data_IF_241762309215
#
_entry.id   IF_241762309215
#
_cell.length_a   1.000
_cell.length_b   1.000
_cell.length_c   1.000
_cell.angle_alpha   90.00
_cell.angle_beta   90.00
_cell.angle_gamma   90.00
#
_symmetry.space_group_name_H-M   'P 1'
#
loop_
_entity.id
_entity.type
_entity.pdbx_description
1 polymer ?
#
# COMPACT_ATOMS: atom_id res chain seq x y z
N UNK A 1 -11.21 -15.45 13.81
CA UNK A 1 -11.15 -16.61 14.56
C UNK A 1 -10.26 -15.77 15.86
N UNK A 2 -11.31 -16.02 16.81
CA UNK A 2 -10.62 -15.54 18.24
C UNK A 2 -9.16 -16.04 18.28
N UNK A 3 -8.31 -15.58 19.19
CA UNK A 3 -7.05 -16.61 19.72
C UNK A 3 -7.45 -17.50 20.58
N UNK A 4 -8.39 -17.64 21.82
CA UNK A 4 -9.11 -18.84 22.52
C UNK A 4 -9.49 -19.82 21.54
N UNK A 5 -10.05 -19.56 20.37
CA UNK A 5 -10.94 -20.42 19.06
C UNK A 5 -9.46 -21.15 18.92
N UNK A 6 -8.21 -20.36 18.36
CA UNK A 6 -6.85 -21.20 17.93
C UNK A 6 -6.28 -22.12 18.86
N UNK A 7 -6.47 -21.65 19.74
CA UNK A 7 -5.93 -22.37 21.12
C UNK A 7 -6.64 -23.86 21.43
N UNK A 8 -8.09 -23.76 21.24
CA UNK A 8 -8.96 -24.78 21.77
C UNK A 8 -8.50 -25.86 19.68
N UNK A 9 -8.84 -25.48 18.92
CA UNK A 9 -8.28 -26.26 17.81
C UNK A 9 -6.61 -26.82 17.80
N UNK A 10 -5.57 -26.33 18.26
CA UNK A 10 -4.40 -26.63 18.64
C UNK A 10 -4.13 -27.66 19.52
N UNK A 11 -5.41 -27.76 20.38
CA UNK A 11 -5.72 -28.81 21.38
C UNK A 11 -6.37 -30.17 21.16
N UNK A 12 -7.65 -29.81 20.04
CA UNK A 12 -7.50 -30.58 19.25
C UNK A 12 -6.71 -31.45 18.49
N UNK A 13 -6.14 -30.99 17.82
CA UNK A 13 -5.02 -31.46 16.69
C UNK A 13 -3.52 -32.42 17.58
N UNK A 14 -3.59 -31.33 18.91
CA UNK A 14 -2.15 -32.40 19.73
C UNK A 14 -3.56 -33.66 20.60
N UNK A 15 -4.12 -33.57 20.59
CA UNK A 15 -5.15 -34.87 21.14
C UNK A 15 -5.06 -36.04 20.31
N UNK A 16 -5.37 -35.87 18.69
CA UNK A 16 -5.59 -36.48 17.49
C UNK A 16 -3.89 -36.97 16.78
N UNK A 17 -3.34 -35.96 17.14
CA UNK A 17 -1.87 -36.34 16.68
C UNK A 17 -1.03 -37.51 18.25
N UNK A 18 -1.58 -37.40 18.97
CA UNK A 18 -0.88 -38.73 20.06
C UNK A 18 -1.06 -39.67 19.43
N UNK A 19 -2.34 -40.23 18.56
CA UNK A 19 -1.98 -41.38 18.27
C UNK A 19 -1.03 -41.83 16.92
N UNK A 20 -0.48 -40.84 16.78
CA UNK A 20 0.44 -41.21 15.84
C UNK A 20 2.21 -40.57 16.42
N UNK A 21 2.09 -40.48 17.66
CA UNK A 21 2.99 -39.99 18.50
C UNK A 21 3.59 -38.59 17.68
N UNK A 22 2.58 -38.03 17.11
CA UNK A 22 3.04 -36.14 16.94
C UNK A 22 2.44 -35.40 17.69
N UNK A 23 3.24 -33.76 17.56
CA UNK A 23 2.56 -32.90 18.61
C UNK A 23 1.90 -31.96 17.35
N UNK A 24 0.99 -31.52 17.47
CA UNK A 24 0.96 -29.90 17.60
C UNK A 24 1.17 -29.20 16.30
N UNK A 25 1.45 -28.39 15.26
CA UNK A 25 2.16 -27.82 14.83
C UNK A 25 2.59 -26.83 14.92
N UNK A 26 1.96 -26.00 16.29
CA UNK A 26 2.21 -25.16 17.18
C UNK A 26 2.03 -25.09 18.51
N UNK A 27 2.33 -24.72 19.74
CA UNK A 27 2.17 -24.98 21.02
C UNK A 27 0.74 -24.26 21.48
N UNK A 28 0.71 -23.16 21.18
CA UNK A 28 -0.56 -21.90 20.99
C UNK A 28 -0.37 -20.89 20.45
N UNK A 29 -1.39 -20.50 20.15
CA UNK A 29 -2.05 -19.35 19.59
C UNK A 29 -0.67 -18.13 19.56
N UNK A 30 0.10 -17.99 20.74
CA UNK A 30 1.30 -17.66 20.64
C UNK A 30 2.46 -17.67 20.19
N UNK A 31 2.77 -18.91 20.57
CA UNK A 31 3.82 -19.22 19.84
C UNK A 31 4.00 -20.01 18.47
N UNK A 32 2.33 -19.79 17.63
CA UNK A 32 2.19 -19.62 16.02
C UNK A 32 2.03 -18.15 15.51
N UNK A 33 1.88 -17.10 16.64
CA UNK A 33 1.95 -15.70 16.15
C UNK A 33 3.64 -15.33 16.24
N UNK A 34 4.42 -15.91 17.13
CA UNK A 34 5.34 -15.48 17.15
C UNK A 34 6.32 -16.29 16.53
N UNK A 35 6.12 -17.50 15.78
CA UNK A 35 6.62 -18.59 14.99
C UNK A 35 6.51 -17.55 12.79
N UNK A 36 5.20 -16.91 13.28
CA UNK A 36 4.99 -16.08 12.19
C UNK A 36 5.93 -14.78 12.12
N UNK A 37 5.87 -14.14 13.41
CA UNK A 37 6.72 -12.60 13.51
C UNK A 37 8.28 -13.18 13.14
N UNK A 38 8.30 -14.12 13.79
CA UNK A 38 10.17 -14.46 13.77
C UNK A 38 10.49 -15.00 12.10
N UNK A 39 9.28 -15.77 11.74
CA UNK A 39 9.82 -15.87 10.16
C UNK A 39 10.65 -14.68 9.56
N UNK A 40 11.36 -14.58 8.89
CA UNK A 40 12.74 -14.18 8.59
C UNK A 40 12.05 -13.19 7.15
N UNK A 41 11.16 -12.88 7.35
CA UNK A 41 10.27 -11.98 6.10
C UNK A 41 11.41 -11.08 5.63
N UNK A 42 11.99 -11.85 4.24
CA UNK A 42 13.15 -11.03 3.03
C UNK A 42 12.31 -9.65 2.58
N UNK A 43 11.39 -8.90 3.62
CA UNK A 43 10.87 -8.05 2.91
C UNK A 43 10.77 -6.93 3.89
N UNK A 44 9.49 -5.57 3.77
CA UNK A 44 9.64 -4.90 4.31
C UNK A 44 8.35 -4.66 5.37
N UNK A 45 8.83 -4.97 6.87
CA UNK A 45 8.08 -4.81 7.99
C UNK A 45 6.84 -3.82 7.88
N UNK A 46 5.14 -4.23 8.28
CA UNK A 46 4.81 -3.54 8.41
C UNK A 46 4.24 -2.94 9.56
N UNK A 47 3.80 -1.55 10.07
CA UNK A 47 3.17 -0.78 10.47
C UNK A 47 1.98 -0.21 11.07
N UNK A 48 1.32 0.34 11.70
CA UNK A 48 0.14 0.53 12.00
C UNK A 48 0.34 2.08 12.38
N UNK A 49 -0.70 2.95 12.14
CA UNK A 49 -1.31 4.06 13.31
C UNK A 49 -2.91 4.34 12.67
N UNK A 50 -3.62 4.79 13.88
CA UNK A 50 -4.86 5.07 14.02
C UNK A 50 -4.87 6.65 13.83
N UNK A 51 -6.25 6.77 12.88
CA UNK A 51 -6.70 8.07 12.99
C UNK A 51 -8.55 8.13 13.13
N UNK A 52 -8.58 9.40 14.18
CA UNK A 52 -9.64 9.27 14.48
C UNK A 52 -10.49 10.97 14.20
N UNK A 53 -12.04 10.86 14.08
CA UNK A 53 -12.53 12.52 13.50
C UNK A 53 -12.21 13.35 14.52
N UNK A 54 -11.62 14.88 14.56
CA UNK A 54 -11.86 15.62 14.92
C UNK A 54 -13.22 16.41 15.67
N UNK A 55 -13.88 16.18 16.62
CA UNK A 55 -15.07 16.63 16.91
C UNK A 55 -14.80 18.48 17.12
N UNK A 56 -15.84 19.49 16.29
CA UNK A 56 -16.18 20.41 16.70
C UNK A 56 -16.40 21.07 18.23
N UNK A 57 -15.89 21.34 19.30
CA UNK A 57 -16.38 21.95 20.29
C UNK A 57 -18.03 22.71 20.10
N UNK A 58 -18.54 22.64 18.98
CA UNK A 58 -19.83 23.02 19.48
C UNK A 58 -20.89 22.01 18.66
N UNK A 59 -20.90 20.53 18.21
CA UNK A 59 -21.81 19.67 18.42
C UNK A 59 -22.41 19.24 19.60
N UNK A 60 -23.67 18.90 19.59
CA UNK A 60 -24.31 18.30 20.33
C UNK A 60 -24.79 17.05 20.76
N UNK A 61 -24.23 16.23 21.36
CA UNK A 61 -24.20 14.97 21.82
C UNK A 61 -25.37 13.83 20.79
N UNK A 62 -26.36 14.47 20.55
CA UNK A 62 -27.69 13.80 19.28
C UNK A 62 -27.37 13.92 18.06
N UNK A 63 -26.29 15.04 17.50
CA UNK A 63 -25.84 15.10 16.44
C UNK A 63 -24.72 14.23 16.25
N UNK A 64 -23.86 13.32 17.54
CA UNK A 64 -23.17 12.54 16.96
C UNK A 64 -23.40 11.41 16.71
N UNK A 65 -22.83 11.06 15.42
CA UNK A 65 -22.78 9.59 14.87
C UNK A 65 -21.51 8.53 14.98
N UNK A 66 -21.65 7.71 14.97
CA UNK A 66 -20.64 6.28 15.45
C UNK A 66 -19.61 6.52 14.80
N UNK A 67 -19.60 7.14 13.43
CA UNK A 67 -17.98 7.02 12.70
C UNK A 67 -17.39 8.16 13.20
N UNK A 68 -17.69 9.10 14.21
CA UNK A 68 -17.25 10.19 14.73
C UNK A 68 -16.63 9.67 15.45
N UNK A 69 -16.94 9.06 16.53
CA UNK A 69 -16.18 8.26 17.85
C UNK A 69 -15.32 7.40 17.02
N UNK A 70 -15.54 6.57 16.45
CA UNK A 70 -14.78 5.55 15.59
C UNK A 70 -13.24 5.92 15.63
N UNK A 71 -12.27 4.59 15.97
CA UNK A 71 -10.84 4.98 15.56
C UNK A 71 -11.00 3.79 13.95
N UNK A 72 -10.01 4.54 13.39
CA UNK A 72 -9.49 4.07 11.70
C UNK A 72 -8.09 3.43 11.89
N UNK A 73 -7.82 2.48 12.26
CA UNK A 73 -6.96 1.99 12.05
C UNK A 73 -6.15 1.76 10.41
N UNK A 74 -4.65 2.18 9.84
CA UNK A 74 -4.27 2.27 8.66
C UNK A 74 -3.05 1.15 8.80
N UNK A 75 -2.77 0.32 7.89
CA UNK A 75 -1.59 -0.99 8.18
C UNK A 75 -0.82 -0.51 6.58
N UNK A 76 0.27 -0.50 7.04
CA UNK A 76 1.06 -0.33 5.73
C UNK A 76 3.09 -0.47 6.07
N UNK A 77 3.38 -0.15 4.66
CA UNK A 77 5.10 -0.80 5.33
C UNK A 77 5.61 0.62 4.50
N UNK A 78 6.44 0.62 4.98
CA UNK A 78 7.44 1.88 4.67
C UNK A 78 7.76 2.16 3.26
N UNK A 79 7.19 3.15 2.33
CA UNK A 79 7.13 3.15 1.31
C UNK A 79 8.75 3.73 0.76
N UNK A 80 9.36 4.03 1.50
CA UNK A 80 11.05 4.76 1.29
C UNK A 80 11.53 3.03 1.07
N UNK A 81 11.58 2.36 2.32
CA UNK A 81 12.27 1.25 2.36
C UNK A 81 11.86 0.21 1.07
N UNK A 82 10.46 -0.09 0.51
CA UNK A 82 9.68 -0.85 -0.49
C UNK A 82 10.23 -0.59 -2.04
N UNK A 83 10.56 1.13 -2.22
CA UNK A 83 11.53 1.76 -3.36
C UNK A 83 12.67 1.33 -3.37
N UNK A 84 13.84 1.23 -2.15
CA UNK A 84 14.99 0.83 -2.11
C UNK A 84 15.13 -0.97 -2.58
N UNK A 85 14.49 -1.93 -1.63
CA UNK A 85 13.79 -3.07 -2.26
C UNK A 85 13.60 -3.12 -4.23
N UNK A 86 12.80 -2.39 -4.53
CA UNK A 86 12.43 -2.05 -6.09
C UNK A 86 13.76 -2.03 -6.93
N UNK A 87 13.91 -0.67 -6.66
CA UNK A 87 15.45 -0.24 -7.14
C UNK A 87 16.93 -0.97 -7.22
N UNK A 88 16.87 -2.26 -5.62
CA UNK A 88 17.97 -2.98 -5.60
C UNK A 88 17.64 -4.16 -6.13
N UNK A 89 16.45 -4.85 -6.93
CA UNK A 89 16.12 -6.14 -8.11
C UNK A 89 16.70 -6.05 -9.10
N UNK A 90 17.74 -6.76 -9.41
CA UNK A 90 18.55 -7.23 -10.70
C UNK A 90 18.03 -7.90 -11.80
N UNK A 91 16.79 -7.99 -11.13
CA UNK A 91 15.53 -8.47 -12.27
C UNK A 91 15.35 -7.19 -13.40
N UNK A 92 15.59 -6.36 -12.71
CA UNK A 92 15.60 -4.59 -13.88
C UNK A 92 16.38 -4.40 -14.49
N UNK A 93 17.55 -4.80 -14.07
CA UNK A 93 18.85 -4.44 -14.86
C UNK A 93 18.44 -3.81 -16.38
N UNK A 94 18.02 -4.31 -17.14
CA UNK A 94 18.01 -3.95 -18.33
C UNK A 94 16.77 -3.36 -18.98
N UNK A 95 15.84 -3.36 -17.99
CA UNK A 95 14.27 -2.73 -17.98
C UNK A 95 13.68 -1.73 -16.87
N UNK A 96 14.99 -0.91 -16.86
CA UNK A 96 15.13 0.42 -16.40
C UNK A 96 15.72 1.54 -16.57
N UNK A 97 14.90 2.82 -16.42
CA UNK A 97 15.85 4.07 -16.82
C UNK A 97 15.99 5.22 -15.65
N UNK A 98 17.31 5.70 -15.80
CA UNK A 98 17.83 6.39 -14.40
C UNK A 98 17.52 7.64 -14.83
N UNK A 99 17.41 8.14 -16.24
CA UNK A 99 16.90 9.19 -16.76
C UNK A 99 15.79 9.46 -17.48
N UNK A 100 14.98 10.55 -17.85
CA UNK A 100 14.39 10.62 -18.86
C UNK A 100 14.76 10.84 -19.82
N UNK A 101 14.18 10.11 -21.22
CA UNK A 101 14.37 10.18 -22.37
C UNK A 101 13.79 10.46 -23.36
N UNK A 102 13.95 10.76 -24.83
CA UNK A 102 13.17 11.04 -25.46
C UNK A 102 12.97 10.14 -26.97
N UNK A 103 12.24 9.20 -27.53
CA UNK A 103 12.41 8.04 -28.61
C UNK A 103 11.55 8.81 -29.43
N UNK A 104 11.59 9.06 -30.68
CA UNK A 104 11.15 9.44 -32.23
C UNK A 104 10.98 8.17 -32.96
N UNK A 105 9.62 8.09 -33.41
CA UNK A 105 9.39 7.47 -34.88
C UNK A 105 9.17 7.62 -35.66
N UNK A 106 9.73 7.33 -36.88
CA UNK A 106 8.88 7.88 -38.61
C UNK A 106 7.37 7.86 -38.60
N UNK A 107 7.26 9.28 -38.78
CA UNK A 107 5.57 9.17 -38.31
C UNK A 107 4.96 9.27 -40.15
N UNK A 108 3.59 9.58 -40.04
CA UNK A 108 3.02 10.32 -41.70
C UNK A 108 4.04 11.66 -41.96
N UNK A 109 3.76 12.56 -40.74
CA UNK A 109 4.49 13.69 -40.91
C UNK A 109 5.57 14.18 -40.56
N UNK A 110 6.66 12.90 -40.42
CA UNK A 110 8.07 13.66 -40.08
C UNK A 110 7.65 12.68 -38.68
N UNK A 111 9.43 13.07 -38.24
CA UNK A 111 9.10 12.27 -36.93
C UNK A 111 8.52 12.38 -35.91
N UNK A 112 7.74 11.32 -35.43
CA UNK A 112 6.90 11.42 -33.90
C UNK A 112 7.20 11.51 -32.27
N UNK A 113 7.31 11.76 -31.25
CA UNK A 113 7.67 11.47 -30.28
C UNK A 113 6.87 10.10 -29.84
N UNK A 114 7.25 8.73 -29.87
CA UNK A 114 6.74 7.57 -29.19
C UNK A 114 6.92 7.65 -27.31
N UNK A 115 5.86 7.26 -27.24
CA UNK A 115 5.33 7.51 -25.52
C UNK A 115 5.17 5.90 -25.21
N UNK A 116 5.72 5.25 -24.65
CA UNK A 116 6.06 4.09 -24.14
C UNK A 116 5.76 3.31 -22.79
N UNK A 117 7.53 3.96 -22.26
CA UNK A 117 7.59 3.86 -21.08
C UNK A 117 7.20 5.41 -20.17
N UNK A 118 7.12 5.49 -18.76
CA UNK A 118 7.09 6.24 -18.53
C UNK A 118 8.18 7.64 -18.24
N UNK A 119 9.22 7.08 -18.24
CA UNK A 119 10.48 8.06 -18.30
C UNK A 119 10.60 8.43 -20.18
N UNK A 120 10.30 7.95 -21.04
CA UNK A 120 9.65 8.90 -21.82
C UNK A 120 8.66 9.83 -22.01
N UNK A 121 8.07 10.24 -21.06
CA UNK A 121 6.97 10.90 -20.54
C UNK A 121 7.73 12.51 -20.68
N UNK A 122 7.23 13.57 -21.26
CA UNK A 122 7.61 15.18 -21.23
C UNK A 122 7.50 15.39 -19.90
N UNK A 123 6.47 15.03 -18.93
CA UNK A 123 6.65 15.06 -17.54
C UNK A 123 7.62 14.97 -16.37
N UNK A 124 8.48 13.82 -17.40
CA UNK A 124 9.93 13.18 -16.39
C UNK A 124 10.99 14.33 -16.56
N UNK A 125 10.94 14.50 -17.96
CA UNK A 125 11.96 15.26 -18.36
C UNK A 125 11.58 16.70 -17.65
N UNK A 126 10.54 16.92 -17.45
CA UNK A 126 10.77 18.47 -16.54
C UNK A 126 10.59 18.29 -15.71
N UNK A 127 10.41 17.52 -14.55
CA UNK A 127 11.06 17.27 -13.07
C UNK A 127 12.50 16.94 -12.89
N UNK A 128 13.07 16.54 -13.71
CA UNK A 128 14.50 16.02 -13.82
C UNK A 128 15.16 17.72 -14.29
N UNK A 129 14.94 18.36 -15.05
CA UNK A 129 15.41 19.80 -14.85
C UNK A 129 14.92 20.55 -13.82
N UNK A 130 14.06 20.26 -12.90
CA UNK A 130 13.53 20.80 -11.80
C UNK A 130 15.13 20.86 -11.02
N UNK A 131 14.91 19.27 -10.88
CA UNK A 131 15.56 18.70 -9.48
C UNK A 131 17.43 19.23 -10.07
N UNK A 132 18.20 18.69 -11.18
CA UNK A 132 18.96 19.02 -11.50
C UNK A 132 19.40 20.50 -11.58
N UNK A 133 19.11 21.76 -11.05
CA UNK A 133 19.02 23.04 -10.95
C UNK A 133 19.67 23.09 -9.79
N UNK A 134 19.65 21.72 -8.80
CA UNK A 134 20.32 21.94 -7.39
C UNK A 134 21.74 21.12 -7.73
N UNK A 135 22.59 21.73 -7.42
CA UNK A 135 24.46 21.64 -7.14
C UNK A 135 24.10 20.05 -6.34
N UNK A 136 23.46 19.61 -5.39
CA UNK A 136 23.28 18.51 -4.41
C UNK A 136 22.73 17.67 -5.34
N UNK A 137 22.46 17.33 -6.20
CA UNK A 137 21.50 16.48 -6.96
C UNK A 137 22.61 16.10 -8.09
N UNK A 138 23.40 16.83 -8.42
CA UNK A 138 24.37 16.32 -9.94
C UNK A 138 24.40 14.90 -10.38
N UNK A 139 24.71 14.13 -9.30
CA UNK A 139 24.57 12.78 -9.86
C UNK A 139 23.10 11.86 -9.35
N UNK A 140 21.97 12.46 -9.03
CA UNK A 140 20.61 12.57 -8.80
C UNK A 140 19.70 11.51 -9.34
N UNK A 141 19.23 10.86 -9.83
CA UNK A 141 18.30 9.82 -10.38
C UNK A 141 17.15 10.22 -9.89
N UNK A 142 15.88 10.85 -10.73
CA UNK A 142 14.53 10.80 -10.15
C UNK A 142 14.27 9.70 -10.40
N UNK A 143 13.31 9.29 -9.05
CA UNK A 143 12.74 8.30 -9.02
C UNK A 143 10.85 8.40 -8.93
N UNK A 144 10.26 8.44 -10.01
CA UNK A 144 9.02 8.75 -10.00
C UNK A 144 8.35 7.05 -9.32
N UNK A 145 7.45 7.88 -8.31
CA UNK A 145 6.36 7.20 -7.52
C UNK A 145 5.20 6.78 -7.84
N UNK A 146 4.49 5.82 -8.23
CA UNK A 146 3.21 5.68 -8.73
C UNK A 146 2.58 4.60 -7.87
N UNK A 147 1.02 5.04 -7.00
CA UNK A 147 0.13 5.19 -6.59
C UNK A 147 -0.89 4.41 -7.14
N UNK A 148 -1.53 3.02 -6.82
CA UNK A 148 -2.89 2.58 -7.64
C UNK A 148 -3.80 2.20 -6.29
N UNK A 149 -4.85 2.81 -6.38
CA UNK A 149 -5.71 2.06 -5.12
C UNK A 149 -6.93 1.75 -6.05
N UNK A 150 -7.74 0.57 -5.34
CA UNK A 150 -8.90 0.10 -5.96
C UNK A 150 -9.68 -0.77 -4.50
N UNK A 151 -10.74 -0.55 -4.32
CA UNK A 151 -11.63 -1.23 -3.15
C UNK A 151 -11.96 -2.31 -3.79
N UNK A 152 -11.53 -3.37 -2.86
CA UNK A 152 -11.77 -4.77 -3.29
C UNK A 152 -12.66 -5.34 -2.68
N UNK A 153 -14.23 -6.50 -2.93
CA UNK A 153 -14.55 -7.23 -1.64
C UNK A 153 -14.09 -8.26 -2.00
N UNK A 154 -13.47 -8.80 -1.00
CA UNK A 154 -12.60 -9.86 -0.54
C UNK A 154 -13.90 -11.09 0.00
N UNK A 155 -14.56 -11.36 0.35
CA UNK A 155 -15.57 -12.72 1.06
C UNK A 155 -17.02 -12.12 0.59
N UNK A 156 -17.91 -12.24 -0.02
CA UNK A 156 -19.24 -12.39 -0.01
C UNK A 156 -19.96 -13.16 0.78
N UNK A 157 -19.60 -14.68 0.86
CA UNK A 157 -20.10 -15.93 1.61
C UNK A 157 -20.59 -15.32 3.37
N UNK A 158 -19.17 -15.10 3.91
CA UNK A 158 -18.90 -15.14 5.44
C UNK A 158 -19.02 -13.53 6.50
N UNK A 159 -19.15 -13.05 5.87
CA UNK A 159 -19.44 -11.28 6.22
C UNK A 159 -19.30 -9.93 5.37
N UNK A 160 -19.28 -9.70 4.49
CA UNK A 160 -18.84 -8.87 3.66
C UNK A 160 -17.75 -7.59 3.69
N UNK A 161 -16.37 -8.80 3.71
CA UNK A 161 -15.80 -8.22 4.25
C UNK A 161 -14.86 -7.31 3.11
N UNK A 162 -14.22 -5.97 3.01
CA UNK A 162 -13.69 -5.05 2.04
C UNK A 162 -12.55 -4.64 2.55
N UNK A 163 -11.88 -4.58 1.21
CA UNK A 163 -10.28 -4.28 1.93
C UNK A 163 -9.95 -3.26 0.70
N UNK A 164 -9.29 -2.41 1.06
CA UNK A 164 -8.76 -1.29 -0.02
C UNK A 164 -7.37 -0.93 -0.03
N UNK A 165 -6.67 -1.74 -0.94
CA UNK A 165 -5.41 -2.02 -0.93
C UNK A 165 -4.90 -0.52 -1.61
N UNK A 166 -3.46 -0.20 -1.06
CA UNK A 166 -3.09 0.45 -1.91
C UNK A 166 -1.49 0.19 -2.52
N UNK A 167 -1.15 0.08 -3.58
CA UNK A 167 -0.10 -0.40 -4.76
C UNK A 167 0.93 1.02 -4.53
N UNK A 168 2.00 0.60 -4.56
CA UNK A 168 2.84 0.89 -4.76
C UNK A 168 4.15 0.61 -5.87
N UNK A 169 4.41 1.65 -7.05
CA UNK A 169 5.42 0.95 -8.24
C UNK A 169 6.29 1.67 -8.19
N UNK A 170 7.59 1.71 -8.88
CA UNK A 170 8.45 2.79 -9.33
C UNK A 170 8.07 3.27 -10.98
N UNK A 171 8.50 4.69 -11.37
CA UNK A 171 8.19 5.24 -12.46
C UNK A 171 9.18 4.69 -13.82
N UNK A 172 10.54 4.26 -13.34
CA UNK A 172 11.16 3.97 -14.05
C UNK A 172 11.41 2.27 -14.63
N UNK A 173 11.11 1.57 -14.01
CA UNK A 173 10.46 0.34 -14.49
C UNK A 173 10.27 0.25 -16.02
N UNK A 174 10.41 -0.35 -17.03
CA UNK A 174 9.67 -0.37 -18.19
C UNK A 174 7.99 -0.74 -18.06
N UNK A 175 7.68 -0.68 -18.49
CA UNK A 175 6.12 -1.67 -18.87
C UNK A 175 5.85 -2.68 -18.63
N UNK A 176 6.45 -3.70 -19.55
CA UNK A 176 7.03 -5.04 -19.52
C UNK A 176 7.43 -5.73 -18.53
N UNK A 177 8.09 -4.79 -17.39
CA UNK A 177 8.44 -5.01 -15.82
C UNK A 177 6.86 -5.08 -15.22
N UNK A 178 6.21 -3.98 -15.34
CA UNK A 178 5.37 -4.28 -14.43
C UNK A 178 3.83 -4.91 -14.51
N UNK A 179 4.21 -5.23 -16.20
CA UNK A 179 2.79 -6.39 -16.30
C UNK A 179 3.55 -7.97 -15.85
N UNK A 180 4.69 -8.08 -16.18
CA UNK A 180 5.40 -9.96 -15.92
C UNK A 180 5.66 -10.14 -14.61
N UNK A 181 5.14 -9.42 -13.42
CA UNK A 181 4.90 -9.55 -11.89
C UNK A 181 6.40 -9.92 -11.52
N UNK A 182 7.13 -9.29 -11.63
CA UNK A 182 8.77 -9.28 -11.50
C UNK A 182 9.01 -7.88 -9.83
N UNK A 183 7.86 -8.13 -9.26
CA UNK A 183 7.61 -7.39 -8.25
C UNK A 183 7.69 -5.98 -8.13
N UNK A 184 7.71 -5.38 -10.11
CA UNK A 184 7.37 -4.31 -9.89
C UNK A 184 5.98 -3.84 -9.60
N UNK A 185 5.19 -4.06 -8.78
CA UNK A 185 4.08 -3.41 -8.10
C UNK A 185 4.36 -4.02 -6.85
N UNK A 186 4.14 -2.82 -5.31
CA UNK A 186 4.13 -3.97 -4.17
C UNK A 186 2.73 -3.25 -4.01
N UNK A 187 2.14 -4.44 -2.65
CA UNK A 187 1.33 -3.69 -1.66
C UNK A 187 1.99 -3.13 -0.53
N UNK A 188 1.47 -1.80 -0.48
CA UNK A 188 1.88 -0.15 0.25
C UNK A 188 1.17 -0.69 1.54
N UNK A 189 -0.32 -0.49 1.42
CA UNK A 189 -1.08 -0.53 2.68
C UNK A 189 -2.50 -1.24 2.31
N UNK A 190 -3.12 -1.18 3.15
CA UNK A 190 -4.58 -0.92 3.27
C UNK A 190 -4.98 0.02 4.04
N UNK A 191 -6.03 1.08 3.79
CA UNK A 191 -6.57 2.09 4.08
C UNK A 191 -8.08 1.75 4.35
N UNK A 192 -7.88 2.31 5.71
CA UNK A 192 -9.90 2.18 6.44
C UNK A 192 -10.59 2.49 5.63
N UNK A 193 -11.66 1.74 5.58
CA UNK A 193 -13.11 2.14 5.16
C UNK A 193 -13.95 2.51 6.21
N UNK A 194 -14.38 4.02 6.43
CA UNK A 194 -15.48 3.95 7.22
C UNK A 194 -16.90 3.37 7.04
N UNK A 195 -17.19 3.03 7.56
CA UNK A 195 -18.98 2.42 7.80
C UNK A 195 -19.54 4.02 8.25
N UNK A 196 -21.11 3.80 7.64
CA UNK A 196 -22.40 4.31 7.92
C UNK A 196 -23.50 4.02 7.49
N UNK A 197 -24.43 4.17 8.44
CA UNK A 197 -25.88 3.65 8.31
C UNK A 197 -26.45 4.55 6.58
N UNK A 198 -26.90 3.61 6.38
CA UNK A 198 -27.37 3.83 4.53
C UNK A 198 -28.00 5.49 4.11
N UNK A 199 -28.92 6.00 5.50
CA UNK A 199 -29.27 7.02 5.84
C UNK A 199 -28.13 8.34 5.74
N UNK A 200 -26.93 7.93 6.31
CA UNK A 200 -26.00 8.96 6.23
C UNK A 200 -24.66 9.23 5.34
N UNK A 201 -24.74 7.81 4.49
CA UNK A 201 -23.68 7.92 3.50
C UNK A 201 -23.60 8.80 2.43
N UNK A 202 -24.96 9.48 2.32
CA UNK A 202 -24.98 10.23 1.20
C UNK A 202 -24.48 11.83 2.32
N UNK A 203 -24.62 12.15 3.27
CA UNK A 203 -24.41 12.88 4.05
C UNK A 203 -23.30 13.52 3.43
N UNK A 204 -23.14 15.49 3.34
CA UNK A 204 -22.02 16.14 3.05
C UNK A 204 -21.07 16.15 4.20
N UNK A 205 -20.90 15.76 5.14
CA UNK A 205 -20.34 15.87 6.28
C UNK A 205 -19.23 14.36 6.78
N UNK A 206 -20.41 13.56 6.34
CA UNK A 206 -19.18 12.33 5.95
C UNK A 206 -18.57 11.80 4.87
N UNK A 207 -19.17 12.54 3.46
CA UNK A 207 -18.37 12.40 2.38
C UNK A 207 -17.29 13.36 2.42
N UNK A 208 -16.84 14.75 3.35
CA UNK A 208 -15.86 15.06 3.55
C UNK A 208 -14.65 14.41 4.54
N UNK A 209 -15.48 13.79 5.54
CA UNK A 209 -14.49 13.17 5.94
C UNK A 209 -13.87 11.59 5.32
N UNK A 210 -14.69 11.18 4.60
CA UNK A 210 -14.13 9.87 3.88
C UNK A 210 -13.20 10.89 3.12
N UNK A 211 -13.33 11.33 2.90
CA UNK A 211 -12.16 12.20 1.91
C UNK A 211 -11.25 12.69 2.23
N UNK A 212 -11.03 13.10 3.87
CA UNK A 212 -9.80 13.96 4.83
C UNK A 212 -9.53 12.29 5.19
N UNK A 213 -9.90 11.36 5.68
CA UNK A 213 -9.71 10.05 6.12
C UNK A 213 -8.10 9.60 5.31
N UNK A 214 -9.08 9.41 3.99
CA UNK A 214 -7.67 9.19 2.87
C UNK A 214 -6.88 9.50 2.41
N UNK A 215 -7.19 10.88 2.00
CA UNK A 215 -5.63 11.91 2.17
C UNK A 215 -4.97 12.02 3.46
N UNK A 216 -5.25 12.29 4.29
CA UNK A 216 -4.40 12.07 5.48
C UNK A 216 -3.65 10.89 5.67
N UNK A 217 -4.13 9.37 5.69
CA UNK A 217 -3.63 8.53 5.51
C UNK A 217 -2.66 8.17 4.74
N UNK A 218 -2.74 9.18 3.29
CA UNK A 218 -1.41 9.42 2.23
C UNK A 218 -0.59 9.96 2.64
N UNK A 219 -1.01 10.53 3.55
CA UNK A 219 -0.06 11.95 3.71
C UNK A 219 0.94 11.32 4.70
N UNK A 220 0.44 10.72 5.60
CA UNK A 220 1.32 9.82 6.79
C UNK A 220 1.96 8.83 6.01
N UNK A 221 1.71 7.60 5.46
CA UNK A 221 2.14 6.69 4.63
C UNK A 221 3.46 7.21 3.97
N UNK A 222 3.37 8.45 2.89
CA UNK A 222 3.73 9.42 2.24
C UNK A 222 5.17 9.98 2.53
N UNK A 223 5.14 9.69 4.37
CA UNK A 223 5.60 11.02 4.98
C UNK A 223 7.40 10.91 4.92
N UNK A 224 7.63 9.24 4.92
CA UNK A 224 9.27 8.83 4.83
C UNK A 224 9.80 9.27 2.71
N UNK A 225 9.02 9.37 2.02
CA UNK A 225 9.66 9.72 0.88
C UNK A 225 9.57 11.60 0.70
N UNK A 226 9.40 12.53 1.98
CA UNK A 226 9.04 14.11 2.10
C UNK A 226 10.41 14.15 2.13
N UNK A 227 11.29 15.76 1.57
CA UNK A 227 12.65 15.76 1.81
C UNK A 227 12.82 16.13 3.04
#
# INVERSE_FOLDING_TARGET
MSAGNIDALLQIWAATAVQHNAGPPFASQADMYETIDRTPLGDVRWESFTLSYSKDDGLEDADVLPWMNAEFSIFYSDPLAIVHNMLANPDYKDDIDFAPFRETAPGPNGDQQRLENFMSGEWAWRQANIIGRDPATMDASFVLIILGSDKTTVSIATGQNEYYPLYCSIGNVHNNVRQAHRNAMALLGFLAIPKTNRRNADDAKFRKFRRQLFHTSLEQILRTLRP
#
